data_IF_501976831609
#
_entry.id   IF_501976831609
#
_cell.length_a   1.000
_cell.length_b   1.000
_cell.length_c   1.000
_cell.angle_alpha   90.00
_cell.angle_beta   90.00
_cell.angle_gamma   90.00
#
_symmetry.space_group_name_H-M   'P 1'
#
loop_
_entity.id
_entity.type
_entity.pdbx_description
1 polymer ?
#
# COMPACT_ATOMS: atom_id res chain seq x y z
N UNK A 1 47.47 56.56 -35.50
CA UNK A 1 47.10 56.58 -36.95
C UNK A 1 45.82 55.32 -37.38
N UNK A 2 44.94 55.63 -37.69
CA UNK A 2 44.07 55.21 -39.17
C UNK A 2 44.10 53.25 -38.44
N UNK A 3 42.40 53.29 -39.15
CA UNK A 3 41.81 51.55 -39.06
C UNK A 3 41.71 51.38 -40.54
N UNK A 4 41.93 50.06 -40.85
CA UNK A 4 40.74 49.38 -41.13
C UNK A 4 40.24 47.80 -40.91
N UNK A 5 39.04 47.28 -40.45
CA UNK A 5 38.48 46.62 -41.12
C UNK A 5 38.51 44.78 -41.59
N UNK A 6 38.31 43.96 -40.97
CA UNK A 6 36.95 43.36 -41.31
C UNK A 6 36.74 41.68 -40.30
N UNK A 7 35.50 41.68 -40.43
CA UNK A 7 34.92 40.02 -39.54
C UNK A 7 34.73 39.52 -40.46
N UNK A 8 34.67 37.86 -40.32
CA UNK A 8 33.28 36.84 -39.71
C UNK A 8 33.17 36.17 -38.81
N UNK A 9 32.81 36.58 -37.75
CA UNK A 9 31.27 35.24 -37.79
C UNK A 9 31.27 34.03 -37.73
N UNK A 10 31.33 33.45 -36.71
CA UNK A 10 30.67 32.22 -36.63
C UNK A 10 29.87 31.99 -35.55
N UNK A 11 28.61 31.85 -34.97
CA UNK A 11 27.76 31.61 -33.98
C UNK A 11 27.38 30.25 -34.47
N UNK A 12 27.08 29.70 -33.56
CA UNK A 12 26.22 28.22 -33.47
C UNK A 12 26.88 27.78 -31.86
N UNK A 13 25.62 28.18 -30.59
CA UNK A 13 24.54 27.67 -30.04
C UNK A 13 24.71 26.24 -29.45
N UNK A 14 25.41 26.33 -27.91
CA UNK A 14 25.28 25.42 -27.35
C UNK A 14 23.90 25.27 -26.74
N UNK A 15 23.03 24.28 -27.56
CA UNK A 15 21.71 23.82 -26.59
C UNK A 15 21.85 23.74 -25.15
N UNK A 16 21.09 24.69 -24.25
CA UNK A 16 20.95 24.14 -23.04
C UNK A 16 20.02 22.61 -22.75
N UNK A 17 20.72 21.77 -22.74
CA UNK A 17 20.22 20.57 -22.28
C UNK A 17 19.69 20.43 -20.89
N UNK A 18 18.56 21.29 -20.73
CA UNK A 18 17.83 20.99 -19.23
C UNK A 18 17.58 19.65 -18.61
N UNK A 19 18.00 18.84 -18.23
CA UNK A 19 17.86 17.40 -17.81
C UNK A 19 17.00 17.83 -16.81
N UNK A 20 16.02 17.81 -16.94
CA UNK A 20 14.78 17.70 -15.78
C UNK A 20 15.04 16.57 -14.92
N UNK A 21 15.62 16.90 -13.93
CA UNK A 21 15.95 15.71 -12.82
C UNK A 21 14.00 15.37 -12.33
N UNK A 22 13.82 13.53 -12.91
CA UNK A 22 12.49 13.35 -12.44
C UNK A 22 12.18 13.86 -11.29
N UNK A 23 11.25 14.29 -10.72
CA UNK A 23 10.00 14.85 -9.65
C UNK A 23 9.97 13.63 -8.60
N UNK A 24 10.11 13.69 -7.75
CA UNK A 24 9.95 12.19 -6.50
C UNK A 24 8.39 12.23 -7.04
N UNK A 25 7.62 11.41 -7.28
CA UNK A 25 6.15 10.91 -7.46
C UNK A 25 5.78 11.49 -6.31
N UNK A 26 4.96 12.37 -6.12
CA UNK A 26 4.09 13.07 -5.12
C UNK A 26 3.46 11.68 -4.57
N UNK A 27 3.13 11.78 -2.87
CA UNK A 27 2.48 10.62 -2.66
C UNK A 27 1.17 10.58 -2.85
N UNK A 28 0.50 11.77 -3.76
CA UNK A 28 -0.55 11.68 -4.13
C UNK A 28 -0.81 10.39 -5.23
N UNK A 29 0.14 10.15 -6.30
CA UNK A 29 0.12 9.58 -7.59
C UNK A 29 0.45 8.11 -6.85
N UNK A 30 0.85 7.38 -5.52
CA UNK A 30 0.47 6.24 -5.23
C UNK A 30 -0.76 5.83 -5.30
N UNK A 31 -1.95 6.94 -5.07
CA UNK A 31 -3.25 6.58 -4.72
C UNK A 31 -3.49 6.58 -6.44
N UNK A 32 -3.36 6.66 -7.38
CA UNK A 32 -3.49 6.62 -9.02
C UNK A 32 -3.41 5.56 -9.27
N UNK A 33 -4.71 4.75 -9.13
CA UNK A 33 -5.42 3.21 -9.57
C UNK A 33 -5.56 2.15 -8.30
N UNK A 34 -5.62 2.86 -6.97
CA UNK A 34 -6.05 1.74 -5.55
C UNK A 34 -7.68 1.64 -5.84
N UNK A 35 -8.10 1.28 -5.63
CA UNK A 35 -9.44 1.09 -5.25
C UNK A 35 -9.56 1.96 -3.92
N UNK A 36 -10.97 2.93 -4.27
CA UNK A 36 -11.10 3.94 -3.54
C UNK A 36 -11.36 3.70 -1.79
N UNK A 37 -12.01 2.74 -1.82
CA UNK A 37 -12.13 2.30 -0.46
C UNK A 37 -10.91 1.73 0.02
N UNK A 38 -9.69 1.47 -0.17
CA UNK A 38 -8.37 1.19 0.20
C UNK A 38 -7.37 2.49 0.81
N UNK A 39 -8.00 3.63 -0.77
CA UNK A 39 -6.91 4.84 -0.67
C UNK A 39 -7.56 5.06 1.21
N UNK A 40 -8.77 5.48 0.77
CA UNK A 40 -9.49 6.13 1.84
C UNK A 40 -9.04 5.46 3.43
N UNK A 41 -9.04 4.07 3.08
CA UNK A 41 -8.32 2.87 5.01
C UNK A 41 -6.65 3.65 4.80
N UNK A 42 -6.07 3.10 3.99
CA UNK A 42 -4.45 3.72 4.44
C UNK A 42 -4.63 5.69 4.35
N UNK A 43 -5.61 6.13 4.04
CA UNK A 43 -5.09 7.86 4.79
C UNK A 43 -5.71 7.94 6.19
N UNK A 44 -6.63 7.22 6.53
CA UNK A 44 -7.30 7.44 7.72
C UNK A 44 -6.49 7.54 8.90
N UNK A 45 -5.51 7.22 9.26
CA UNK A 45 -4.33 7.48 10.05
C UNK A 45 -3.66 8.76 10.52
N UNK A 46 -3.71 9.41 9.28
CA UNK A 46 -2.66 10.40 8.54
C UNK A 46 -4.01 11.37 9.05
N UNK A 47 -5.08 11.31 8.67
CA UNK A 47 -6.26 12.05 8.59
C UNK A 47 -6.90 12.44 9.89
N UNK A 48 -6.49 11.50 10.90
CA UNK A 48 -6.72 11.40 11.90
C UNK A 48 -6.05 12.53 13.03
N UNK A 49 -4.99 12.16 12.80
CA UNK A 49 -3.69 12.60 13.60
C UNK A 49 -3.53 14.51 12.85
N UNK A 50 -4.12 14.78 11.83
CA UNK A 50 -4.20 15.49 11.48
C UNK A 50 -5.06 16.85 11.80
N UNK A 51 -6.42 16.21 12.70
CA UNK A 51 -7.15 16.82 13.60
C UNK A 51 -7.39 16.44 15.31
N UNK A 52 -6.54 15.48 15.56
CA UNK A 52 -6.70 14.82 16.78
C UNK A 52 -5.50 14.93 17.38
N UNK A 53 -4.90 15.76 18.60
CA UNK A 53 -3.42 15.50 18.98
C UNK A 53 -3.30 14.78 20.24
N UNK A 54 -4.09 14.36 20.60
CA UNK A 54 -4.37 13.32 21.87
C UNK A 54 -4.55 11.26 21.34
N UNK A 55 -3.55 10.70 21.44
CA UNK A 55 -2.97 9.44 20.52
C UNK A 55 -4.19 8.42 21.30
N UNK A 56 -4.40 8.71 22.46
CA UNK A 56 -6.48 7.92 22.75
C UNK A 56 -7.34 8.08 21.61
N UNK A 57 -7.79 9.41 21.56
CA UNK A 57 -8.49 9.86 20.56
C UNK A 57 -7.98 9.45 19.27
N UNK A 58 -7.48 9.21 18.96
CA UNK A 58 -6.29 9.26 17.52
C UNK A 58 -6.76 7.42 17.73
N UNK A 59 -6.28 6.35 18.07
CA UNK A 59 -7.36 5.42 18.19
C UNK A 59 -8.46 5.05 18.31
N UNK A 60 -9.05 5.73 19.39
CA UNK A 60 -10.92 5.81 19.67
C UNK A 60 -11.24 6.08 18.21
N UNK A 61 -10.94 7.12 17.59
CA UNK A 61 -11.60 7.92 16.01
C UNK A 61 -11.47 6.36 15.28
N UNK A 62 -10.00 6.45 14.72
CA UNK A 62 -9.48 5.25 13.94
C UNK A 62 -10.29 3.65 14.12
N UNK A 63 -10.94 3.31 15.07
CA UNK A 63 -11.38 2.39 15.28
C UNK A 63 -12.90 2.22 15.22
N UNK A 64 -13.54 3.66 15.07
CA UNK A 64 -14.88 4.05 15.19
C UNK A 64 -14.77 4.02 13.05
N UNK A 65 -14.05 4.42 12.50
CA UNK A 65 -14.26 4.70 11.12
C UNK A 65 -13.86 3.10 10.61
N UNK A 66 -12.31 2.52 11.14
CA UNK A 66 -12.38 1.13 10.76
C UNK A 66 -13.16 0.18 10.97
N UNK A 67 -14.19 -0.15 11.73
CA UNK A 67 -15.17 -0.86 12.26
C UNK A 67 -16.13 -0.74 10.65
N UNK A 68 -16.39 0.17 10.06
CA UNK A 68 -16.87 0.28 9.10
C UNK A 68 -16.95 0.11 7.59
N UNK A 69 -15.36 -0.81 7.46
CA UNK A 69 -14.90 -1.41 6.87
C UNK A 69 -15.06 -2.99 7.06
N UNK A 70 -16.03 -3.49 6.52
CA UNK A 70 -16.81 -4.95 6.72
C UNK A 70 -15.78 -5.75 5.31
N UNK A 71 -15.86 -5.14 4.06
CA UNK A 71 -15.85 -6.18 2.93
C UNK A 71 -14.48 -5.19 1.99
N UNK A 72 -14.11 -6.07 1.35
CA UNK A 72 -13.07 -4.89 0.66
C UNK A 72 -12.56 -6.05 -0.86
N UNK A 73 -12.96 -5.32 -2.28
CA UNK A 73 -12.61 -6.03 -3.81
C UNK A 73 -11.45 -5.34 -3.92
N UNK A 74 -10.60 -6.11 -4.85
CA UNK A 74 -9.17 -5.75 -5.78
C UNK A 74 -8.64 -4.90 -5.26
N UNK A 75 -8.55 -5.12 -3.91
CA UNK A 75 -7.42 -4.50 -2.99
C UNK A 75 -6.11 -5.11 -3.30
N UNK A 76 -4.90 -3.95 -3.87
CA UNK A 76 -3.48 -4.04 -3.85
C UNK A 76 -2.40 -4.12 -2.85
N UNK A 77 -1.94 -5.05 -2.95
CA UNK A 77 -0.58 -4.78 -1.47
C UNK A 77 0.55 -5.90 -2.25
N UNK A 78 1.52 -5.95 -1.44
CA UNK A 78 2.35 -6.78 -1.61
C UNK A 78 2.77 -7.97 -0.24
N UNK A 79 3.41 -8.85 -0.79
CA UNK A 79 3.15 -10.49 0.54
C UNK A 79 4.48 -9.71 0.78
N UNK A 80 4.32 -9.54 2.36
CA UNK A 80 4.73 -9.23 3.03
C UNK A 80 5.51 -10.30 4.03
N UNK A 81 4.78 -11.10 4.32
CA UNK A 81 5.34 -12.37 4.83
C UNK A 81 4.41 -13.65 4.57
N UNK A 82 5.02 -15.34 4.31
CA UNK A 82 4.14 -16.38 4.23
C UNK A 82 4.57 -17.22 4.71
N UNK A 83 3.78 -17.89 5.69
CA UNK A 83 4.12 -19.14 6.29
C UNK A 83 3.70 -20.46 6.18
N UNK A 84 3.76 -21.52 5.66
CA UNK A 84 2.98 -22.60 5.63
C UNK A 84 3.76 -23.88 6.89
N UNK A 85 2.53 -23.55 7.85
CA UNK A 85 2.58 -24.93 8.45
C UNK A 85 2.54 -26.76 7.85
N UNK A 86 3.52 -27.05 8.79
CA UNK A 86 4.28 -28.37 7.63
C UNK A 86 3.25 -29.22 9.00
N UNK A 87 2.27 -29.06 9.82
CA UNK A 87 1.76 -30.06 10.38
C UNK A 87 0.32 -30.41 10.00
N UNK A 88 -0.39 -29.47 9.73
CA UNK A 88 -1.53 -29.24 9.08
C UNK A 88 -1.88 -28.74 7.59
N UNK A 89 -0.65 -27.68 7.57
CA UNK A 89 -0.68 -27.07 6.06
C UNK A 89 -1.62 -26.33 6.05
N UNK A 90 -1.85 -25.31 7.15
CA UNK A 90 -2.25 -24.05 7.50
C UNK A 90 -1.24 -22.72 7.22
N UNK A 91 -1.62 -22.21 5.83
CA UNK A 91 -0.77 -20.89 5.92
C UNK A 91 -1.30 -19.59 6.64
N UNK A 92 -0.08 -19.13 6.95
CA UNK A 92 -0.50 -17.26 7.25
C UNK A 92 0.39 -16.59 6.44
N UNK A 93 -0.35 -15.27 5.94
CA UNK A 93 -0.21 -14.81 4.87
C UNK A 93 -0.04 -13.19 5.37
N UNK A 94 0.92 -12.81 5.72
CA UNK A 94 1.12 -11.37 6.04
C UNK A 94 1.07 -10.27 4.34
N UNK A 95 -0.20 -9.20 3.97
CA UNK A 95 0.17 -8.49 2.93
C UNK A 95 0.09 -6.72 3.37
N UNK A 96 1.65 -6.73 3.26
CA UNK A 96 1.13 -5.28 2.97
C UNK A 96 0.70 -4.15 2.16
N UNK A 97 -0.41 -3.35 2.37
CA UNK A 97 -1.20 -2.34 1.32
C UNK A 97 -0.78 -0.86 1.38
N UNK A 98 0.19 -0.73 2.05
CA UNK A 98 1.19 0.71 2.28
C UNK A 98 0.44 1.35 3.67
N UNK A 99 1.57 2.39 3.82
CA UNK A 99 1.36 3.40 5.09
C UNK A 99 1.39 2.67 6.35
N UNK A 100 1.94 1.46 6.14
CA UNK A 100 2.58 0.37 7.46
C UNK A 100 0.90 0.29 7.70
N UNK A 101 -0.26 -0.38 7.02
CA UNK A 101 -0.85 -1.07 7.20
C UNK A 101 -0.22 -2.46 6.65
N UNK A 102 -1.27 -3.27 7.34
CA UNK A 102 -1.00 -4.96 7.44
C UNK A 102 -2.15 -5.75 7.33
N UNK A 103 -2.53 -6.52 6.65
CA UNK A 103 -3.37 -7.62 6.85
C UNK A 103 -3.16 -8.93 6.89
N UNK A 104 -3.54 -9.87 7.76
CA UNK A 104 -3.17 -11.00 8.17
C UNK A 104 -4.50 -12.36 7.82
N UNK A 105 -3.86 -12.84 7.00
CA UNK A 105 -5.16 -13.92 6.36
C UNK A 105 -4.39 -15.49 7.09
N UNK A 106 -5.20 -16.37 7.93
CA UNK A 106 -5.04 -17.72 8.14
C UNK A 106 -5.68 -18.61 7.41
N UNK A 107 -5.44 -19.17 6.19
CA UNK A 107 -5.65 -19.70 5.29
C UNK A 107 -5.71 -21.25 5.49
N UNK A 108 -6.33 -22.15 5.42
CA UNK A 108 -6.16 -23.55 5.90
C UNK A 108 -6.36 -24.22 4.95
N UNK A 109 -5.43 -25.40 4.53
CA UNK A 109 -5.32 -26.15 3.18
C UNK A 109 -6.88 -26.27 2.84
N UNK A 110 -7.82 -26.50 3.34
CA UNK A 110 -9.22 -26.93 2.18
C UNK A 110 -9.58 -25.84 1.88
N UNK A 111 -8.90 -24.24 1.91
CA UNK A 111 -9.82 -23.36 1.71
C UNK A 111 -9.05 -23.16 0.61
N UNK A 112 -10.78 -22.28 -0.53
CA UNK A 112 -10.43 -22.37 -2.10
C UNK A 112 -9.24 -21.67 -2.55
N UNK A 113 -8.75 -20.43 -1.86
CA UNK A 113 -8.00 -19.46 -2.29
C UNK A 113 -6.33 -20.04 -1.97
N UNK A 114 -6.36 -21.23 -1.06
CA UNK A 114 -4.62 -21.60 -0.55
C UNK A 114 -4.67 -22.10 -1.84
N UNK A 115 -4.61 -22.57 -2.94
CA UNK A 115 -4.07 -23.01 -4.58
C UNK A 115 -3.44 -21.94 -5.04
N UNK A 116 -4.07 -19.99 -4.59
CA UNK A 116 -3.49 -19.17 -4.91
C UNK A 116 -1.90 -19.15 -4.37
N UNK A 117 -1.86 -19.67 -3.12
CA UNK A 117 -0.33 -19.31 -2.46
C UNK A 117 0.78 -19.55 -3.17
N UNK A 118 0.28 -20.60 -4.07
CA UNK A 118 1.49 -21.36 -4.71
C UNK A 118 2.42 -20.31 -5.22
N UNK A 119 3.54 -20.39 -5.02
CA UNK A 119 4.53 -19.09 -6.25
C UNK A 119 4.54 -17.66 -5.67
N UNK A 120 3.67 -17.30 -4.71
CA UNK A 120 4.15 -16.10 -4.00
C UNK A 120 5.20 -16.36 -3.62
N UNK A 121 5.93 -15.08 -3.59
CA UNK A 121 7.31 -14.71 -2.72
C UNK A 121 7.14 -13.55 -2.36
N UNK A 122 7.93 -13.25 -1.51
CA UNK A 122 7.84 -11.96 -0.97
C UNK A 122 8.22 -10.75 -1.64
N UNK A 123 7.65 -9.67 -1.63
CA UNK A 123 7.47 -8.83 -2.30
C UNK A 123 6.72 -8.96 -3.36
N UNK A 124 6.12 -9.73 -3.83
CA UNK A 124 5.07 -10.35 -5.06
C UNK A 124 3.89 -9.09 -4.80
N UNK A 125 3.46 -8.54 -5.80
CA UNK A 125 2.64 -7.65 -6.17
C UNK A 125 1.10 -8.24 -6.02
N UNK A 126 0.22 -8.64 -5.02
CA UNK A 126 -1.20 -8.93 -5.45
C UNK A 126 -2.12 -8.13 -5.01
N UNK A 127 -2.93 -8.75 -5.74
CA UNK A 127 -5.11 -8.40 -5.62
C UNK A 127 -5.63 -8.88 -4.86
N UNK A 128 -6.07 -8.76 -3.66
CA UNK A 128 -7.16 -9.51 -2.68
C UNK A 128 -8.54 -9.05 -2.91
N UNK A 129 -9.10 -10.03 -2.50
CA UNK A 129 -10.58 -9.89 -2.56
C UNK A 129 -11.23 -10.69 -1.06
N UNK A 130 -11.94 -9.95 -0.34
CA UNK A 130 -12.01 -10.47 1.54
C UNK A 130 -12.71 -9.91 2.38
N UNK A 131 -12.98 -10.23 3.28
CA UNK A 131 -13.97 -9.44 4.83
C UNK A 131 -12.63 -9.20 5.72
N UNK A 132 -12.75 -8.40 6.43
CA UNK A 132 -12.80 -7.95 8.14
C UNK A 132 -13.25 -9.05 8.66
N UNK A 133 -12.09 -10.00 9.52
CA UNK A 133 -12.38 -10.44 10.50
C UNK A 133 -13.22 -9.95 11.93
N UNK A 134 -13.04 -9.15 11.96
CA UNK A 134 -13.52 -8.21 13.28
C UNK A 134 -13.70 -8.81 14.76
N UNK A 135 -12.29 -9.41 15.12
CA UNK A 135 -12.42 -10.39 16.28
C UNK A 135 -12.96 -9.45 17.31
N UNK A 136 -14.02 -10.24 17.86
CA UNK A 136 -14.23 -9.57 19.17
C UNK A 136 -14.31 -8.07 19.68
N UNK A 137 -14.93 -7.04 18.82
CA UNK A 137 -15.29 -5.58 19.25
C UNK A 137 -14.33 -4.69 18.82
N UNK A 138 -13.21 -4.76 19.17
CA UNK A 138 -12.27 -3.94 19.27
C UNK A 138 -10.64 -4.16 19.65
N UNK A 139 -10.19 -5.72 19.51
CA UNK A 139 -9.19 -6.22 19.27
C UNK A 139 -8.73 -5.97 18.30
N UNK A 140 -9.12 -6.43 17.11
CA UNK A 140 -8.26 -6.09 15.73
C UNK A 140 -7.57 -4.83 15.52
N UNK A 141 -8.52 -3.68 16.44
CA UNK A 141 -8.34 -1.98 16.62
C UNK A 141 -6.92 -1.82 17.89
N UNK A 142 -6.80 -2.91 18.78
CA UNK A 142 -5.70 -2.34 19.70
C UNK A 142 -4.42 -2.18 19.18
N UNK A 143 -4.02 -2.20 18.08
CA UNK A 143 -2.60 -2.36 17.49
C UNK A 143 -2.73 -1.12 16.37
N UNK A 144 -2.59 -0.10 16.85
CA UNK A 144 -1.63 0.91 16.11
C UNK A 144 -0.86 0.22 14.87
N UNK A 145 -0.05 -0.66 14.94
CA UNK A 145 1.27 -1.62 14.66
C UNK A 145 0.95 -3.02 14.34
N UNK A 146 -0.15 -3.41 14.08
CA UNK A 146 -0.64 -4.90 14.17
C UNK A 146 -1.27 -5.38 12.92
N UNK A 147 -0.96 -6.26 12.25
CA UNK A 147 -1.71 -6.63 10.98
C UNK A 147 -3.55 -6.57 11.13
N UNK A 148 -4.18 -6.34 10.69
CA UNK A 148 -5.90 -6.27 10.25
C UNK A 148 -6.20 -7.92 10.17
N UNK A 149 -6.99 -8.88 11.14
CA UNK A 149 -6.97 -10.19 10.17
C UNK A 149 -8.28 -10.06 9.09
N UNK A 150 -7.88 -10.87 7.99
CA UNK A 150 -9.08 -10.81 7.02
C UNK A 150 -9.40 -12.02 6.82
N UNK A 151 -10.31 -12.58 6.22
CA UNK A 151 -10.79 -13.90 5.47
C UNK A 151 -10.91 -13.29 4.15
N UNK A 152 -9.86 -14.07 2.95
CA UNK A 152 -9.79 -13.62 1.84
C UNK A 152 -10.75 -14.69 0.84
N UNK A 153 -11.49 -13.86 -0.26
CA UNK A 153 -12.27 -14.62 -0.88
C UNK A 153 -11.62 -15.42 -2.27
N UNK A 154 -10.94 -13.85 -2.41
CA UNK A 154 -9.47 -14.21 -3.92
C UNK A 154 -8.65 -13.79 -3.67
N UNK A 155 -7.57 -14.18 -4.44
CA UNK A 155 -6.03 -14.14 -4.26
C UNK A 155 -5.41 -14.09 -5.63
N UNK A 156 -4.65 -13.16 -6.15
CA UNK A 156 -4.40 -13.25 -7.56
C UNK A 156 -2.56 -12.24 -7.36
N UNK A 157 -1.61 -13.18 -7.78
CA UNK A 157 -0.23 -12.41 -8.21
C UNK A 157 0.11 -11.57 -9.54
N UNK A 158 0.53 -10.75 -9.73
CA UNK A 158 0.64 -9.82 -11.02
C UNK A 158 2.32 -10.22 -11.09
#
# INVERSE_FOLDING_TARGET
>A
MIHPALYPALLLLCLAACSRVPTPASPADASAGLPPDQAALIALPHDIKAKVSDPGQQTDQFCAQFKKYDAFSDWRGTVKDLRISTIDGTADLEIDIGRSIRLEAIIPKTDPVYGSLRGLTLGAPITVTGRFTHANNDADCLYYFGPFGVRLSALASH
#
